data_IF_472062138062
#
_entry.id   IF_472062138062
#
_cell.length_a   1.000
_cell.length_b   1.000
_cell.length_c   1.000
_cell.angle_alpha   90.00
_cell.angle_beta   90.00
_cell.angle_gamma   90.00
#
_symmetry.space_group_name_H-M   'P 1'
#
loop_
_entity.id
_entity.type
_entity.pdbx_description
1 polymer ?
#
# COMPACT_ATOMS: atom_id res chain seq x y z
N UNK A 1 -8.28 -7.05 -2.85
CA UNK A 1 -8.04 -5.69 -2.24
C UNK A 1 -8.99 -4.93 -2.77
N UNK A 2 -8.82 -3.93 -1.66
CA UNK A 2 -9.39 -2.78 -1.50
C UNK A 2 -8.46 -1.86 -1.66
N UNK A 3 -8.39 -0.97 -3.11
CA UNK A 3 -8.13 0.41 -3.49
C UNK A 3 -8.67 1.60 -3.05
N UNK A 4 -7.78 2.36 -2.15
CA UNK A 4 -7.96 3.31 -1.70
C UNK A 4 -7.31 4.89 -2.34
N UNK A 5 -8.78 5.51 -3.20
CA UNK A 5 -8.22 6.29 -4.15
C UNK A 5 -8.67 7.67 -3.91
N UNK A 6 -8.12 9.02 -4.20
CA UNK A 6 -9.15 10.07 -4.94
C UNK A 6 -8.34 10.73 -6.28
N UNK A 7 -9.52 11.65 -6.34
CA UNK A 7 -9.47 12.71 -7.90
C UNK A 7 -8.63 14.55 -7.55
N UNK A 8 -7.66 14.76 -7.98
CA UNK A 8 -7.43 15.89 -8.08
C UNK A 8 -8.42 16.50 -8.74
N UNK A 9 -8.06 17.92 -7.73
CA UNK A 9 -9.44 19.37 -8.80
C UNK A 9 -8.82 19.51 -10.20
N UNK A 10 -7.42 18.94 -10.79
CA UNK A 10 -7.42 19.18 -11.79
C UNK A 10 -7.18 17.35 -12.89
N UNK A 11 -7.88 16.81 -12.01
CA UNK A 11 -8.42 15.47 -12.56
C UNK A 11 -7.44 14.30 -12.58
N UNK A 12 -6.49 14.78 -11.77
CA UNK A 12 -5.52 13.41 -11.71
C UNK A 12 -5.59 12.19 -10.14
N UNK A 13 -5.96 11.20 -11.00
CA UNK A 13 -6.18 9.91 -9.73
C UNK A 13 -4.87 9.60 -9.26
N UNK A 14 -5.08 9.73 -8.16
CA UNK A 14 -3.79 9.35 -6.72
C UNK A 14 -4.47 8.26 -6.11
N UNK A 15 -3.59 6.98 -6.42
CA UNK A 15 -3.89 5.68 -5.10
C UNK A 15 -3.00 6.14 -4.34
N UNK A 16 -3.96 5.66 -2.96
CA UNK A 16 -3.25 6.21 -1.72
C UNK A 16 -2.69 4.71 -1.07
N UNK A 17 -3.19 3.64 -1.17
CA UNK A 17 -3.23 2.39 -0.92
C UNK A 17 -3.96 1.12 -1.37
N UNK A 18 -3.47 0.26 -1.39
CA UNK A 18 -4.43 -0.94 -1.14
C UNK A 18 -4.42 -1.80 0.07
N UNK A 19 -6.06 -1.70 0.47
CA UNK A 19 -6.10 -2.30 1.95
C UNK A 19 -6.37 -4.11 1.43
N UNK A 20 -5.57 -4.86 2.46
CA UNK A 20 -5.13 -6.30 2.79
C UNK A 20 -6.33 -6.29 3.36
N UNK A 21 -6.52 -8.08 3.09
CA UNK A 21 -6.95 -8.87 3.57
C UNK A 21 -7.32 -8.92 5.45
N UNK A 22 -8.43 -8.27 5.94
CA UNK A 22 -8.58 -8.64 7.11
C UNK A 22 -8.63 -7.03 7.77
N UNK A 23 -8.35 -6.21 7.12
CA UNK A 23 -8.26 -4.91 7.81
C UNK A 23 -8.95 -3.51 7.16
N UNK A 24 -9.44 -3.72 8.25
CA UNK A 24 -10.52 -1.80 8.52
C UNK A 24 -10.48 -0.97 7.54
N UNK A 25 -10.98 -0.49 6.71
CA UNK A 25 -11.10 0.74 6.25
C UNK A 25 -12.43 1.60 6.36
N UNK A 26 -12.78 2.88 6.20
CA UNK A 26 -13.79 4.07 5.66
C UNK A 26 -14.16 3.91 7.20
N UNK A 27 -13.32 3.92 8.51
CA UNK A 27 -13.64 3.96 9.34
C UNK A 27 -13.46 5.68 10.02
N UNK A 28 -12.52 6.33 9.70
CA UNK A 28 -12.35 8.30 9.37
C UNK A 28 -13.65 8.48 9.83
N UNK A 29 -14.68 8.62 8.82
CA UNK A 29 -15.96 9.09 8.68
C UNK A 29 -16.47 8.89 10.05
N UNK A 30 -16.58 7.89 10.97
CA UNK A 30 -17.16 7.05 11.79
C UNK A 30 -16.90 7.94 13.05
N UNK A 31 -15.73 8.45 12.78
CA UNK A 31 -15.19 9.40 14.49
C UNK A 31 -15.58 10.48 14.52
N UNK A 32 -15.43 10.79 13.40
CA UNK A 32 -15.12 12.37 13.16
C UNK A 32 -16.68 13.01 12.61
N UNK A 33 -17.28 12.10 11.81
CA UNK A 33 -18.82 12.32 11.54
C UNK A 33 -18.94 13.10 10.22
N UNK A 34 -17.68 13.69 9.55
CA UNK A 34 -17.49 14.56 7.96
C UNK A 34 -17.45 12.99 7.09
N UNK A 35 -17.83 13.41 6.06
CA UNK A 35 -17.68 13.02 4.60
C UNK A 35 -16.25 11.98 4.51
N UNK A 36 -16.48 11.27 3.80
CA UNK A 36 -15.21 10.20 2.97
C UNK A 36 -14.42 10.88 2.68
N UNK A 37 -13.16 10.90 2.84
CA UNK A 37 -11.98 11.89 1.96
C UNK A 37 -11.80 10.82 0.49
N UNK A 38 -11.92 9.81 0.57
CA UNK A 38 -11.35 9.09 -0.77
C UNK A 38 -12.31 7.86 -0.94
N UNK A 39 -12.51 7.33 -2.65
CA UNK A 39 -12.84 6.56 -2.66
C UNK A 39 -12.19 5.24 -2.37
N UNK A 40 -13.26 4.08 -2.51
CA UNK A 40 -12.54 2.51 -2.49
C UNK A 40 -13.16 1.49 -3.65
N UNK A 41 -12.36 1.23 -4.54
CA UNK A 41 -12.41 0.31 -5.15
C UNK A 41 -12.01 -1.13 -5.33
N UNK A 42 -13.00 -2.23 -5.51
CA UNK A 42 -12.91 -3.64 -5.45
C UNK A 42 -11.56 -3.43 -6.61
N UNK A 43 -10.00 -4.55 -6.54
CA UNK A 43 -9.41 -4.57 -6.73
C UNK A 43 -9.02 -5.97 -7.17
N UNK A 44 -9.73 -6.93 -8.25
CA UNK A 44 -9.86 -7.69 -8.60
C UNK A 44 -11.13 -8.33 -7.79
N UNK A 45 -11.30 -9.67 -8.00
CA UNK A 45 -12.40 -10.44 -6.94
C UNK A 45 -12.61 -10.01 -5.03
N UNK A 46 -13.15 -9.02 -5.10
CA UNK A 46 -13.32 -8.47 -3.71
C UNK A 46 -14.40 -9.31 -2.78
N UNK A 47 -14.10 -9.29 -1.35
CA UNK A 47 -15.38 -10.01 -0.89
C UNK A 47 -15.27 -8.51 0.54
N UNK A 48 -16.26 -7.93 0.89
CA UNK A 48 -16.12 -7.34 2.34
C UNK A 48 -17.53 -7.41 2.67
N UNK A 49 -16.80 -7.35 4.50
CA UNK A 49 -17.59 -7.11 5.41
C UNK A 49 -17.96 -5.73 5.63
N UNK A 50 -19.41 -5.87 5.83
CA UNK A 50 -19.67 -3.88 5.89
C UNK A 50 -20.21 -3.99 7.12
N UNK A 51 -20.35 -2.99 8.18
CA UNK A 51 -20.99 -2.47 9.47
C UNK A 51 -21.54 -1.28 9.49
N UNK A 52 -23.13 -1.30 8.95
CA UNK A 52 -23.21 0.07 9.70
C UNK A 52 -23.53 0.94 10.33
N UNK A 53 -23.36 2.55 10.05
CA UNK A 53 -23.13 3.57 11.02
C UNK A 53 -23.54 2.48 12.51
N UNK A 54 -24.92 2.87 12.56
CA UNK A 54 -25.94 2.60 13.55
C UNK A 54 -25.58 1.10 14.27
N UNK A 55 -25.32 0.49 13.85
CA UNK A 55 -24.87 -1.16 14.24
C UNK A 55 -23.48 -1.30 14.95
N UNK A 56 -22.33 -0.19 14.31
CA UNK A 56 -21.08 0.12 14.42
C UNK A 56 -21.08 1.13 16.16
N UNK A 57 -22.16 2.23 16.13
CA UNK A 57 -22.21 2.33 17.24
C UNK A 57 -22.42 1.81 18.38
N UNK A 58 -23.56 1.19 18.80
CA UNK A 58 -24.49 -0.12 19.26
C UNK A 58 -23.41 -0.64 19.71
N UNK A 59 -22.41 -1.04 18.76
CA UNK A 59 -20.90 -2.07 19.32
C UNK A 59 -20.22 -1.47 20.19
N UNK A 60 -19.81 -0.21 19.76
CA UNK A 60 -18.92 0.47 20.81
C UNK A 60 -19.37 0.74 21.86
N UNK A 61 -20.71 1.14 22.18
CA UNK A 61 -21.24 1.20 23.16
C UNK A 61 -21.43 0.42 24.17
N UNK A 62 -21.55 -1.10 23.55
CA UNK A 62 -21.54 -2.41 24.45
C UNK A 62 -20.01 -2.71 24.53
N UNK A 63 -19.16 -2.29 23.96
CA UNK A 63 -18.02 -2.82 23.93
C UNK A 63 -16.52 -1.81 23.89
N UNK A 64 -16.58 -1.06 24.87
CA UNK A 64 -16.02 0.20 25.16
C UNK A 64 -14.30 -0.34 24.87
N UNK A 65 -13.84 -1.54 25.68
CA UNK A 65 -12.52 -1.61 25.02
C UNK A 65 -12.24 -1.54 23.54
N UNK A 66 -13.27 -1.87 22.71
CA UNK A 66 -12.86 -0.87 21.41
C UNK A 66 -12.48 0.24 20.66
N UNK A 67 -12.75 0.87 21.47
CA UNK A 67 -11.90 2.66 21.29
C UNK A 67 -10.61 2.71 21.26
N UNK A 68 -9.61 1.42 22.57
CA UNK A 68 -8.90 1.59 22.78
C UNK A 68 -8.05 0.49 21.46
N UNK A 69 -8.71 -0.23 20.97
CA UNK A 69 -8.36 -0.81 20.08
C UNK A 69 -8.17 -0.02 18.41
N UNK A 70 -8.97 0.59 18.41
CA UNK A 70 -9.42 1.25 17.38
C UNK A 70 -8.24 2.10 17.40
N UNK A 71 -8.06 2.99 18.63
CA UNK A 71 -6.85 3.91 19.18
C UNK A 71 -5.76 3.56 18.26
N UNK A 72 -5.07 2.52 18.55
CA UNK A 72 -4.18 1.89 18.42
C UNK A 72 -4.14 1.60 16.56
N UNK A 73 -4.84 1.31 15.92
CA UNK A 73 -5.00 1.20 14.74
C UNK A 73 -4.77 2.35 13.92
N UNK A 74 -5.27 3.34 14.73
CA UNK A 74 -5.18 4.73 14.14
C UNK A 74 -3.56 5.28 14.25
N UNK A 75 -3.10 5.05 15.41
CA UNK A 75 -1.75 5.58 15.92
C UNK A 75 -0.65 5.06 15.17
N UNK A 76 -1.03 3.88 14.60
CA UNK A 76 -0.46 2.92 13.87
C UNK A 76 -0.45 3.52 12.55
N UNK A 77 -1.60 4.34 11.71
CA UNK A 77 -1.76 4.68 10.38
C UNK A 77 -0.88 6.17 10.81
N UNK A 78 -1.56 7.09 11.48
CA UNK A 78 -0.65 7.94 11.60
C UNK A 78 0.70 8.17 11.60
N UNK A 79 1.67 7.02 12.66
CA UNK A 79 3.19 6.83 11.98
C UNK A 79 2.88 6.14 10.58
N UNK A 80 2.73 5.36 9.80
CA UNK A 80 3.06 5.03 8.80
C UNK A 80 3.08 6.50 7.57
N UNK A 81 2.02 7.46 7.96
CA UNK A 81 1.66 8.40 7.06
C UNK A 81 2.70 9.26 7.60
N UNK A 82 3.42 9.69 8.01
CA UNK A 82 4.55 10.49 8.95
C UNK A 82 6.05 9.79 8.30
N UNK A 83 6.16 8.66 7.95
CA UNK A 83 7.33 8.34 7.83
C UNK A 83 7.22 8.09 6.08
N UNK A 84 5.87 7.99 5.34
CA UNK A 84 5.20 8.00 3.95
C UNK A 84 5.59 9.93 3.70
N UNK A 85 5.01 10.80 4.65
CA UNK A 85 5.61 12.43 4.30
C UNK A 85 7.03 12.75 4.25
N UNK A 86 7.58 11.59 5.25
CA UNK A 86 9.57 12.00 5.56
C UNK A 86 10.18 11.47 4.19
N UNK A 87 9.99 10.10 4.02
CA UNK A 87 10.41 9.70 2.26
C UNK A 87 9.89 10.40 1.24
N UNK A 88 8.86 11.10 1.09
CA UNK A 88 8.65 11.63 0.31
C UNK A 88 9.40 13.18 -0.10
N UNK A 89 9.76 13.92 1.29
CA UNK A 89 10.58 14.81 1.06
C UNK A 89 12.21 14.44 1.46
N UNK A 90 12.53 13.43 1.92
CA UNK A 90 13.85 12.62 2.06
C UNK A 90 14.62 12.16 1.13
N UNK A 91 13.66 11.11 0.07
CA UNK A 91 14.16 9.93 -0.80
C UNK A 91 14.37 10.12 -1.85
N UNK A 92 14.84 9.25 -2.29
CA UNK A 92 14.95 9.37 -3.98
C UNK A 92 13.73 8.19 -4.62
N UNK A 93 13.55 7.78 -5.46
CA UNK A 93 12.69 7.56 -6.44
C UNK A 93 12.73 6.14 -6.14
N UNK A 94 13.92 6.01 -6.36
CA UNK A 94 14.43 4.46 -6.16
C UNK A 94 14.02 3.61 -4.65
N UNK A 95 14.96 4.58 -3.92
CA UNK A 95 14.50 4.10 -2.51
C UNK A 95 13.05 3.84 -1.78
N UNK A 96 12.40 4.84 -2.65
CA UNK A 96 11.19 5.16 -2.15
C UNK A 96 9.97 3.79 -2.91
N UNK A 97 10.64 3.51 -3.99
CA UNK A 97 10.41 2.08 -5.08
C UNK A 97 10.61 1.13 -3.84
N UNK A 98 11.72 1.19 -3.55
CA UNK A 98 12.06 -0.47 -2.92
C UNK A 98 11.41 -0.44 -1.92
N UNK A 99 11.08 0.55 -0.95
CA UNK A 99 10.08 0.24 0.68
C UNK A 99 9.00 -0.07 -0.04
N UNK A 100 8.48 0.54 -1.41
CA UNK A 100 7.25 0.29 -1.39
C UNK A 100 7.13 -1.64 -2.21
N UNK A 101 7.70 -1.98 -2.93
CA UNK A 101 8.06 -3.28 -2.88
C UNK A 101 7.93 -4.35 -1.70
N UNK A 102 8.67 -3.47 -0.67
CA UNK A 102 9.02 -4.48 0.47
C UNK A 102 7.99 -4.76 0.97
N UNK A 103 7.52 -3.55 1.10
CA UNK A 103 5.53 -3.34 1.83
C UNK A 103 4.66 -4.66 1.36
N UNK A 104 4.61 -4.24 -0.34
CA UNK A 104 3.65 -5.35 -0.83
C UNK A 104 4.54 -6.39 -0.48
N UNK A 105 5.24 -7.30 -0.47
CA UNK A 105 6.00 -8.52 -0.49
C UNK A 105 5.60 -8.40 1.33
N UNK A 106 5.45 -8.29 2.04
CA UNK A 106 4.88 -8.35 3.42
C UNK A 106 3.63 -8.55 2.89
N UNK A 107 2.42 -8.13 2.44
CA UNK A 107 0.83 -7.90 2.44
C UNK A 107 0.64 -9.08 1.43
N UNK A 108 1.23 -8.96 -0.03
CA UNK A 108 0.61 -10.28 -0.85
C UNK A 108 2.22 -10.97 -1.31
N UNK A 109 3.21 -10.98 -1.13
CA UNK A 109 4.17 -12.02 -1.09
C UNK A 109 3.77 -12.91 -1.08
N UNK A 110 4.36 -14.60 -2.08
CA UNK A 110 4.26 -15.58 -1.92
C UNK A 110 5.48 -16.08 -1.88
N UNK A 111 6.07 -17.22 -1.36
CA UNK A 111 6.68 -18.09 -1.96
C UNK A 111 6.92 -18.40 -3.09
N UNK A 112 7.89 -17.96 -4.55
CA UNK A 112 8.34 -18.05 -5.69
C UNK A 112 8.19 -19.29 -5.61
N UNK A 113 7.66 -20.46 -7.22
CA UNK A 113 8.01 -21.34 -7.48
C UNK A 113 9.20 -22.04 -8.00
N UNK A 114 9.99 -20.96 -8.46
CA UNK A 114 11.31 -20.95 -9.44
C UNK A 114 12.32 -21.10 -7.50
N UNK A 115 11.81 -20.84 -6.95
CA UNK A 115 13.09 -20.57 -5.76
C UNK A 115 11.99 -20.39 -4.24
N UNK A 116 12.83 -20.51 -3.41
CA UNK A 116 12.85 -20.52 -2.24
C UNK A 116 12.61 -18.95 -1.81
N UNK A 117 13.90 -18.53 -2.61
CA UNK A 117 14.01 -17.48 -1.36
C UNK A 117 13.72 -15.61 -2.38
N UNK A 118 13.06 -16.46 -3.15
CA UNK A 118 12.39 -15.65 -4.30
C UNK A 118 10.88 -15.33 -3.74
N UNK A 119 10.63 -14.11 -4.09
CA UNK A 119 9.04 -13.64 -3.34
C UNK A 119 8.09 -13.29 -4.69
N UNK A 120 7.08 -13.31 -5.08
CA UNK A 120 6.36 -13.54 -6.13
C UNK A 120 5.10 -12.43 -5.36
N UNK A 121 4.87 -11.37 -5.55
CA UNK A 121 4.19 -10.46 -5.17
C UNK A 121 2.42 -10.95 -5.91
N UNK A 122 1.57 -10.97 -5.08
CA UNK A 122 0.36 -11.46 -5.98
C UNK A 122 -0.49 -10.56 -6.35
N UNK A 123 -0.33 -9.58 -5.35
CA UNK A 123 -1.41 -7.93 -6.19
C UNK A 123 -0.75 -7.90 -7.38
N UNK A 124 -1.54 -7.66 -8.53
CA UNK A 124 -1.48 -7.74 -9.64
C UNK A 124 -1.72 -5.83 -9.67
N UNK A 125 -0.36 -5.31 -9.80
CA UNK A 125 -0.72 -4.00 -10.61
C UNK A 125 0.14 -2.88 -11.54
N UNK A 126 -0.33 -2.55 -12.50
CA UNK A 126 -0.24 -1.51 -13.46
C UNK A 126 0.84 -0.83 -13.05
N UNK A 127 2.18 -0.44 -14.07
CA UNK A 127 3.09 0.62 -13.43
C UNK A 127 2.66 1.86 -13.41
N UNK A 128 1.31 2.07 -14.00
CA UNK A 128 0.49 3.53 -13.48
C UNK A 128 0.19 3.24 -11.78
N UNK A 129 -0.26 2.46 -11.55
CA UNK A 129 -0.59 1.96 -10.42
C UNK A 129 0.27 2.30 -9.00
N UNK A 130 1.63 1.46 -9.47
CA UNK A 130 2.71 1.61 -8.69
C UNK A 130 2.80 3.47 -8.75
N UNK A 131 3.04 4.26 -10.02
CA UNK A 131 3.77 5.04 -9.95
C UNK A 131 2.54 6.56 -9.33
N UNK A 132 1.27 6.16 -9.44
CA UNK A 132 0.26 6.96 -8.62
C UNK A 132 0.52 6.75 -7.29
N UNK A 133 1.00 5.26 -6.27
CA UNK A 133 1.32 5.24 -4.92
C UNK A 133 2.81 5.57 -4.31
N UNK A 134 3.57 6.19 -5.57
CA UNK A 134 5.30 6.82 -5.51
C UNK A 134 5.04 8.35 -5.75
N UNK A 135 3.65 8.90 -6.23
CA UNK A 135 3.78 10.11 -6.43
C UNK A 135 4.67 10.32 -8.03
N UNK A 136 4.74 9.56 -8.61
CA UNK A 136 6.14 9.50 -9.83
C UNK A 136 5.28 9.38 -11.25
N UNK A 137 6.33 10.07 -12.29
CA UNK A 137 5.44 9.68 -13.95
C UNK A 137 5.79 7.89 -13.94
N UNK A 138 4.91 7.26 -14.17
CA UNK A 138 5.33 5.59 -15.13
C UNK A 138 6.52 5.27 -15.70
N UNK A 139 7.09 6.69 -16.42
CA UNK A 139 8.09 6.62 -17.25
C UNK A 139 9.22 6.49 -16.12
N UNK A 140 9.08 6.92 -15.50
CA UNK A 140 10.60 7.10 -14.04
C UNK A 140 10.21 6.11 -13.32
N UNK A 141 9.02 5.55 -12.92
CA UNK A 141 8.89 4.21 -12.09
C UNK A 141 9.75 2.79 -13.07
N UNK A 142 9.05 3.04 -14.28
CA UNK A 142 9.53 1.91 -15.18
C UNK A 142 10.79 1.78 -15.20
N UNK A 143 11.76 2.72 -15.23
CA UNK A 143 13.22 3.29 -15.67
C UNK A 143 14.01 2.48 -14.13
N UNK A 144 13.36 2.75 -12.93
CA UNK A 144 13.79 2.28 -11.90
C UNK A 144 13.55 0.42 -11.79
N UNK A 145 12.76 0.41 -12.14
CA UNK A 145 12.20 -1.25 -12.20
C UNK A 145 13.10 -1.91 -13.14
N UNK A 146 13.28 -1.00 -14.51
CA UNK A 146 14.29 -1.63 -15.30
C UNK A 146 15.66 -1.93 -14.39
N UNK A 147 16.70 -0.89 -14.13
CA UNK A 147 17.59 -1.03 -13.35
C UNK A 147 17.61 -1.71 -12.44
N UNK A 148 16.13 -2.52 -11.23
CA UNK A 148 16.56 -3.24 -10.29
C UNK A 148 16.81 -4.47 -10.54
N UNK A 149 15.86 -4.45 -11.74
CA UNK A 149 16.11 -6.02 -12.81
C UNK A 149 17.55 -6.27 -13.37
N UNK A 150 18.12 -5.40 -13.93
CA UNK A 150 19.48 -5.79 -14.49
C UNK A 150 19.93 -5.50 -13.33
N UNK A 151 20.49 -5.28 -12.17
CA UNK A 151 21.00 -5.68 -10.75
C UNK A 151 20.74 -6.81 -10.37
N UNK A 152 19.16 -7.89 -10.70
CA UNK A 152 19.26 -8.99 -9.86
C UNK A 152 17.93 -8.97 -8.69
N UNK A 153 18.13 -7.54 -8.43
CA UNK A 153 17.31 -7.43 -7.39
C UNK A 153 15.45 -7.88 -7.23
N UNK A 154 14.75 -7.59 -8.63
CA UNK A 154 13.81 -8.00 -8.75
C UNK A 154 13.39 -8.55 -10.42
N UNK A 155 12.87 -9.34 -10.61
CA UNK A 155 12.66 -9.64 -11.93
C UNK A 155 10.96 -9.33 -12.47
N UNK A 156 10.67 -8.90 -13.63
CA UNK A 156 8.90 -8.24 -13.82
C UNK A 156 8.92 -9.55 -14.91
N UNK A 157 7.71 -10.00 -14.55
CA UNK A 157 7.22 -11.16 -15.38
C UNK A 157 5.82 -10.95 -16.02
N UNK A 158 4.84 -10.90 -16.73
CA UNK A 158 3.86 -10.79 -17.22
C UNK A 158 2.89 -10.77 -16.31
N UNK A 159 2.61 -11.61 -15.50
CA UNK A 159 1.34 -11.69 -14.58
C UNK A 159 1.99 -11.08 -12.89
N UNK A 160 2.92 -9.78 -12.65
CA UNK A 160 3.54 -9.23 -11.48
C UNK A 160 4.80 -9.20 -11.58
N UNK A 161 5.54 -9.16 -10.18
CA UNK A 161 6.64 -8.70 -9.77
C UNK A 161 7.08 -9.81 -8.84
N UNK A 162 8.29 -9.89 -9.13
CA UNK A 162 9.02 -11.28 -8.19
C UNK A 162 10.40 -10.73 -7.55
N UNK A 163 9.89 -10.47 -6.33
CA UNK A 163 11.46 -9.91 -5.64
C UNK A 163 12.26 -11.22 -5.38
N UNK A 164 13.66 -10.99 -6.44
CA UNK A 164 14.93 -12.11 -5.95
C UNK A 164 15.74 -12.08 -4.79
N UNK A 165 16.27 -10.70 -4.47
CA UNK A 165 16.94 -10.18 -3.30
C UNK A 165 16.74 -8.96 -2.24
N UNK A 166 15.44 -10.00 -1.23
CA UNK A 166 15.10 -9.27 0.24
C UNK A 166 16.26 -8.13 0.02
N UNK A 167 17.30 -8.56 0.93
CA UNK A 167 18.59 -7.83 1.45
C UNK A 167 18.58 -6.47 0.57
N UNK A 168 18.90 -6.37 -0.18
CA UNK A 168 19.40 -6.10 -1.17
C UNK A 168 18.20 -4.84 -1.53
N UNK A 169 16.90 -5.26 -1.89
CA UNK A 169 15.73 -4.54 -1.35
C UNK A 169 15.29 -3.65 -0.35
N UNK A 170 15.82 -4.20 0.84
CA UNK A 170 15.78 -3.47 2.18
C UNK A 170 16.84 -2.61 2.10
N UNK A 171 18.21 -2.68 1.48
CA UNK A 171 19.31 -1.95 1.36
C UNK A 171 19.41 -0.11 0.51
N UNK A 172 18.34 -1.01 -0.67
CA UNK A 172 18.11 0.43 -1.55
C UNK A 172 17.22 0.76 -0.64
N UNK A 173 16.20 0.43 0.04
CA UNK A 173 15.13 1.16 0.79
C UNK A 173 15.48 2.18 1.88
N UNK A 174 16.90 1.95 2.39
CA UNK A 174 17.49 2.43 3.50
C UNK A 174 18.01 3.72 3.07
N UNK A 175 18.83 3.79 1.52
CA UNK A 175 19.56 4.48 1.00
C UNK A 175 19.04 6.10 1.57
N UNK A 176 19.83 6.82 2.24
CA UNK A 176 19.13 8.51 1.97
C UNK A 176 19.70 8.82 0.29
N UNK A 177 19.41 10.23 0.12
CA UNK A 177 19.55 11.08 -0.98
C UNK A 177 21.42 11.40 -0.89
#
# INVERSE_FOLDING_TARGET
AVRISSVSLSGKQITLTYVEPGIWFGDVAMFDGDRRTHDAYAHGQTTILCVARADFQKILAQHSELYEALLRLQARRIRLLFGQVEDLNTRPLRARLAKQLGHLVRSYGVPSLTSNDEWRITLQLAQEELAQLLGASRQRVNQELKTMEREGTIRIEPTGLVVCDRDALLRIGEADS
#
